data_IF_543173450290
#
_entry.id   IF_543173450290
#
_cell.length_a   1.000
_cell.length_b   1.000
_cell.length_c   1.000
_cell.angle_alpha   90.00
_cell.angle_beta   90.00
_cell.angle_gamma   90.00
#
_symmetry.space_group_name_H-M   'P 1'
#
loop_
_entity.id
_entity.type
_entity.pdbx_description
1 polymer ?
#
# COMPACT_ATOMS: atom_id res chain seq x y z
N UNK A 1 11.06 3.04 15.77
CA UNK A 1 10.13 3.61 14.98
C UNK A 1 8.86 3.06 14.57
N UNK A 2 7.92 2.49 15.81
CA UNK A 2 7.18 1.03 14.93
C UNK A 2 6.25 1.69 14.46
N UNK A 3 6.30 3.01 14.07
CA UNK A 3 5.06 3.81 12.71
C UNK A 3 5.51 3.50 11.53
N UNK A 4 6.89 3.59 11.32
CA UNK A 4 7.70 3.46 9.89
C UNK A 4 7.97 1.78 9.46
N UNK A 5 7.99 1.19 10.81
CA UNK A 5 7.24 -0.59 10.42
C UNK A 5 6.75 -0.77 9.98
N UNK A 6 5.38 -0.27 10.95
CA UNK A 6 4.40 -1.13 10.47
C UNK A 6 3.79 -0.07 8.79
N UNK A 7 3.80 0.74 8.31
CA UNK A 7 4.22 1.42 6.92
C UNK A 7 4.50 0.51 6.08
N UNK A 8 5.86 0.21 5.91
CA UNK A 8 6.77 -0.87 5.61
C UNK A 8 6.46 -2.44 5.34
N UNK A 9 5.64 -2.78 6.12
CA UNK A 9 4.87 -4.26 6.39
C UNK A 9 3.28 -3.70 5.23
N UNK A 10 2.99 -2.92 5.48
CA UNK A 10 1.69 -2.22 5.02
C UNK A 10 1.90 -2.49 3.42
N UNK A 11 2.97 -1.41 2.83
CA UNK A 11 3.76 -1.08 1.79
C UNK A 11 4.09 -2.50 1.21
N UNK A 12 4.55 -3.57 1.72
CA UNK A 12 5.59 -4.68 1.30
C UNK A 12 4.16 -5.91 1.11
N UNK A 13 2.71 -5.86 1.46
CA UNK A 13 1.99 -6.27 1.45
C UNK A 13 0.89 -5.80 0.57
N UNK A 14 0.80 -4.72 0.03
CA UNK A 14 0.44 -3.86 -1.50
C UNK A 14 1.27 -4.13 -2.62
N UNK A 15 3.02 -4.16 -2.20
CA UNK A 15 3.46 -4.32 -3.35
C UNK A 15 3.20 -6.07 -3.69
N UNK A 16 3.38 -7.52 -2.74
CA UNK A 16 3.03 -8.19 -3.19
C UNK A 16 1.83 -8.47 -3.68
N UNK A 17 0.37 -7.68 -3.06
CA UNK A 17 -0.69 -8.00 -4.01
C UNK A 17 -1.10 -7.74 -4.78
N UNK A 18 -0.49 -6.65 -5.42
CA UNK A 18 -0.24 -6.15 -6.80
C UNK A 18 0.64 -6.59 -7.60
N UNK A 19 1.73 -7.27 -7.85
CA UNK A 19 2.37 -8.46 -8.48
C UNK A 19 1.59 -9.66 -8.71
N UNK A 20 0.83 -9.94 -7.40
CA UNK A 20 -0.22 -11.38 -7.99
C UNK A 20 -1.23 -11.00 -8.67
N UNK A 21 -1.69 -9.76 -8.65
CA UNK A 21 -2.69 -9.58 -9.99
C UNK A 21 -2.49 -8.51 -10.94
N UNK A 22 -1.27 -8.49 -11.29
CA UNK A 22 -0.75 -7.62 -12.38
C UNK A 22 -1.02 -5.93 -11.92
N UNK A 23 -1.55 -5.18 -11.09
CA UNK A 23 -1.88 -3.96 -11.07
C UNK A 23 -0.57 -3.04 -10.59
N UNK A 24 -0.46 -2.33 -11.17
CA UNK A 24 0.20 -1.11 -10.72
C UNK A 24 0.44 -0.65 -9.48
N UNK A 25 1.75 -0.84 -9.00
CA UNK A 25 1.97 -0.87 -6.95
C UNK A 25 2.22 0.97 -7.03
N UNK A 26 2.86 1.42 -8.27
CA UNK A 26 3.18 2.96 -8.02
C UNK A 26 1.90 4.04 -8.41
N UNK A 27 0.69 3.46 -9.01
CA UNK A 27 -0.70 4.00 -9.22
C UNK A 27 -1.21 3.52 -7.74
N UNK A 28 -1.48 2.34 -7.22
CA UNK A 28 -2.30 1.96 -5.91
C UNK A 28 -1.89 3.02 -5.08
N UNK A 29 -0.26 2.94 -5.00
CA UNK A 29 0.21 3.83 -3.64
C UNK A 29 0.39 5.56 -3.78
N UNK A 30 0.38 5.82 -5.17
CA UNK A 30 0.25 7.22 -5.16
C UNK A 30 -1.77 7.64 -5.05
N UNK A 31 -2.86 6.95 -5.16
CA UNK A 31 -3.64 7.11 -5.09
C UNK A 31 -4.07 6.99 -3.65
N UNK A 32 -3.33 6.22 -2.73
CA UNK A 32 -3.52 6.53 -1.31
C UNK A 32 -2.73 8.10 -1.05
N UNK A 33 -1.45 8.21 -0.93
CA UNK A 33 -0.83 9.14 -0.83
C UNK A 33 0.42 9.62 -1.53
N UNK A 34 0.71 10.40 -2.56
CA UNK A 34 1.78 10.82 -3.13
C UNK A 34 2.99 10.74 -1.96
N UNK A 35 3.30 11.19 -1.07
CA UNK A 35 4.11 10.67 0.18
C UNK A 35 4.53 9.04 0.34
N UNK A 36 3.54 8.79 -0.13
CA UNK A 36 4.03 7.22 -0.33
C UNK A 36 5.30 6.64 -1.07
N UNK A 37 4.98 7.44 -2.24
CA UNK A 37 5.48 7.18 -3.60
C UNK A 37 6.86 7.91 -3.44
N UNK A 38 6.86 9.41 -2.84
CA UNK A 38 8.47 9.65 -2.33
C UNK A 38 8.67 8.81 -1.16
N UNK A 39 8.23 8.06 -0.31
CA UNK A 39 8.63 7.34 0.88
C UNK A 39 10.22 6.87 0.67
N UNK A 40 10.03 5.95 -0.72
CA UNK A 40 11.66 5.46 -0.92
C UNK A 40 13.03 6.44 -0.88
N UNK A 41 12.71 7.87 -0.74
CA UNK A 41 13.43 8.88 -1.07
C UNK A 41 13.80 9.37 0.46
N UNK A 42 13.83 9.23 1.97
CA UNK A 42 14.44 9.63 3.11
C UNK A 42 13.25 10.72 3.77
N UNK A 43 12.47 11.13 3.20
CA UNK A 43 11.29 12.38 3.74
C UNK A 43 11.00 12.10 4.28
N UNK A 44 9.80 10.95 4.82
CA UNK A 44 8.57 10.19 5.36
C UNK A 44 9.25 11.16 6.73
N UNK A 45 9.59 12.20 7.47
CA UNK A 45 9.23 12.32 9.10
C UNK A 45 7.75 12.61 8.87
N UNK A 46 7.01 12.38 8.78
CA UNK A 46 5.63 12.39 8.74
C UNK A 46 4.78 12.16 8.32
N UNK A 47 4.65 10.83 7.98
CA UNK A 47 3.93 9.56 7.60
C UNK A 47 2.52 10.18 8.76
N UNK A 48 1.30 10.46 8.23
CA UNK A 48 0.13 10.54 9.31
C UNK A 48 -0.51 9.27 9.17
N UNK A 49 -1.84 8.88 10.00
CA UNK A 49 -2.21 8.20 10.14
C UNK A 49 -3.44 7.84 9.21
N UNK A 50 -3.90 9.11 8.58
CA UNK A 50 -4.48 8.94 7.20
C UNK A 50 -3.36 8.08 5.87
N UNK A 51 -2.39 8.28 6.03
CA UNK A 51 -1.84 7.02 5.06
C UNK A 51 -1.82 6.03 5.64
N UNK A 52 -1.53 5.31 6.74
CA UNK A 52 -1.73 4.26 7.22
C UNK A 52 -3.20 3.50 7.19
N UNK A 53 -4.38 4.23 7.18
CA UNK A 53 -5.57 4.08 6.69
C UNK A 53 -5.79 3.84 5.37
N UNK A 54 -5.14 4.80 4.29
CA UNK A 54 -5.24 4.50 3.14
C UNK A 54 -4.64 3.63 2.27
N UNK A 55 -3.18 2.82 3.23
CA UNK A 55 -2.80 2.12 3.06
C UNK A 55 -3.53 0.64 3.16
N UNK A 56 -3.85 0.49 4.03
CA UNK A 56 -4.81 -0.62 4.80
C UNK A 56 -5.87 -0.85 3.83
N UNK A 57 -6.47 0.44 3.41
CA UNK A 57 -7.91 0.39 2.55
C UNK A 57 -7.57 -0.31 0.95
N UNK A 58 -6.22 0.28 0.67
CA UNK A 58 -5.85 -0.33 -0.79
C UNK A 58 -5.45 -1.93 -0.39
N UNK A 59 -4.63 -2.73 1.19
CA UNK A 59 -4.61 -3.83 0.61
C UNK A 59 -6.05 -4.85 0.89
N UNK A 60 -7.05 -4.16 2.26
CA UNK A 60 -8.16 -4.78 1.73
C UNK A 60 -8.96 -4.87 0.19
N UNK A 61 -9.01 -3.94 -0.60
CA UNK A 61 -9.46 -3.45 -2.05
C UNK A 61 -8.50 -5.04 -2.65
N UNK A 62 -7.22 -4.49 -2.67
CA UNK A 62 -6.39 -5.43 -3.28
C UNK A 62 -7.10 -7.29 -2.97
N UNK A 63 -6.87 -7.53 -1.76
CA UNK A 63 -7.74 -8.84 -1.03
C UNK A 63 -8.92 -9.54 -1.33
N UNK A 64 -9.65 -8.61 -1.75
CA UNK A 64 -11.14 -8.50 -2.08
C UNK A 64 -10.72 -9.04 -3.81
N UNK A 65 -9.97 -7.96 -4.76
CA UNK A 65 -9.90 -8.57 -5.77
C UNK A 65 -9.21 -10.02 -5.88
N UNK A 66 -8.12 -10.21 -5.21
CA UNK A 66 -7.43 -11.64 -5.67
C UNK A 66 -8.91 -12.41 -5.19
N UNK A 67 -9.07 -12.62 -4.46
CA UNK A 67 -10.34 -12.93 -3.55
C UNK A 67 -11.74 -13.24 -4.70
N UNK A 68 -12.09 -12.55 -5.04
CA UNK A 68 -12.87 -12.24 -6.49
C UNK A 68 -12.43 -13.27 -8.00
N UNK A 69 -10.91 -12.61 -7.93
CA UNK A 69 -10.63 -13.49 -9.21
C UNK A 69 -10.42 -15.29 -9.00
N UNK A 70 -9.72 -15.65 -7.72
CA UNK A 70 -9.75 -16.80 -7.34
C UNK A 70 -11.25 -17.64 -7.32
N UNK A 71 -12.56 -16.88 -7.11
CA UNK A 71 -13.80 -17.19 -7.19
C UNK A 71 -14.34 -17.31 -7.98
N UNK A 72 -13.82 -17.23 -9.41
CA UNK A 72 -14.07 -17.03 -10.46
C UNK A 72 -14.28 -18.34 -11.55
#
# INVERSE_FOLDING_TARGET
SDRLHRVLESVNEVHCLCALLGVDFGETVSEVHPSLHEAGNTQCKNISNDTLVGLAQSIEKLKMEKKARIQK
#
